data_IF_076192146026
#
_entry.id   IF_076192146026
#
_cell.length_a   1.000
_cell.length_b   1.000
_cell.length_c   1.000
_cell.angle_alpha   90.00
_cell.angle_beta   90.00
_cell.angle_gamma   90.00
#
_symmetry.space_group_name_H-M   'P 1'
#
loop_
_entity.id
_entity.type
_entity.pdbx_description
1 polymer ?
#
# COMPACT_ATOMS: atom_id res chain seq x y z
N UNK A 1 12.62 -30.29 17.34
CA UNK A 1 11.43 -29.72 17.55
C UNK A 1 11.89 -28.64 16.43
N UNK A 2 10.71 -28.45 15.44
CA UNK A 2 11.04 -27.33 14.28
C UNK A 2 10.95 -26.06 15.08
N UNK A 3 11.81 -25.36 14.26
CA UNK A 3 11.50 -23.66 14.43
C UNK A 3 10.80 -23.16 13.78
N UNK A 4 10.05 -22.23 14.79
CA UNK A 4 9.10 -21.16 13.48
C UNK A 4 9.70 -20.60 12.77
N UNK A 5 9.52 -20.33 11.16
CA UNK A 5 9.55 -19.75 10.40
C UNK A 5 9.24 -18.25 10.05
N UNK A 6 9.16 -17.29 10.14
CA UNK A 6 8.91 -16.07 9.91
C UNK A 6 8.37 -15.42 8.21
N UNK A 7 7.12 -15.68 8.03
CA UNK A 7 6.82 -15.50 6.41
C UNK A 7 7.75 -13.98 5.96
N UNK A 8 8.48 -14.46 5.25
CA UNK A 8 9.61 -13.00 4.54
C UNK A 8 8.94 -11.73 3.72
N UNK A 9 7.97 -12.46 3.37
CA UNK A 9 6.73 -11.22 2.23
C UNK A 9 6.36 -10.18 3.37
N UNK A 10 5.90 -11.03 4.64
CA UNK A 10 4.94 -10.15 5.34
C UNK A 10 6.08 -9.32 5.79
N UNK A 11 7.09 -9.77 6.27
CA UNK A 11 8.22 -8.76 6.72
C UNK A 11 8.83 -7.81 6.05
N UNK A 12 8.79 -7.72 4.35
CA UNK A 12 9.17 -6.70 4.35
C UNK A 12 7.95 -5.39 3.74
N UNK A 13 6.93 -5.99 4.81
CA UNK A 13 5.69 -5.22 4.34
C UNK A 13 5.32 -4.52 5.59
N UNK A 14 5.56 -5.15 7.07
CA UNK A 14 4.91 -4.74 7.87
C UNK A 14 5.97 -4.49 8.67
N UNK A 15 5.58 -3.27 10.06
CA UNK A 15 6.66 -3.63 10.86
C UNK A 15 5.82 -3.19 12.43
N UNK A 16 6.14 -3.28 13.51
CA UNK A 16 6.56 -3.01 14.94
C UNK A 16 6.12 -1.46 15.04
N UNK A 17 5.40 -0.90 15.59
CA UNK A 17 5.65 0.40 16.69
C UNK A 17 6.11 0.10 17.92
N UNK A 18 6.36 1.01 18.54
CA UNK A 18 6.82 0.92 19.85
C UNK A 18 6.06 0.64 20.73
N UNK A 19 4.59 0.62 20.62
CA UNK A 19 3.44 0.80 21.53
C UNK A 19 3.11 -0.99 21.06
N UNK A 20 3.43 -1.31 20.57
CA UNK A 20 2.76 -2.85 19.99
C UNK A 20 2.36 -3.54 18.85
N UNK A 21 1.73 -1.81 18.08
CA UNK A 21 1.20 -1.89 17.13
C UNK A 21 1.60 -2.18 15.50
N UNK A 22 1.06 -2.52 14.47
CA UNK A 22 1.52 -2.71 13.01
C UNK A 22 1.43 -1.54 12.45
N UNK A 23 2.40 -1.06 11.81
CA UNK A 23 2.61 -0.09 10.68
C UNK A 23 2.74 -0.80 9.28
N UNK A 24 1.81 0.41 8.31
CA UNK A 24 2.18 -0.46 7.05
C UNK A 24 1.73 0.39 6.27
N UNK A 25 2.34 0.99 4.79
CA UNK A 25 2.16 2.22 4.41
C UNK A 25 0.81 1.92 3.14
N UNK A 26 0.53 3.03 2.75
CA UNK A 26 -1.05 2.87 2.17
C UNK A 26 -0.78 2.75 0.73
N UNK A 27 -1.30 1.50 -0.43
CA UNK A 27 -1.25 1.04 -1.47
C UNK A 27 -1.94 2.38 -2.57
N UNK A 28 -1.28 2.11 -4.01
CA UNK A 28 -1.52 2.93 -5.02
C UNK A 28 -1.01 4.28 -4.85
N UNK A 29 0.25 4.68 -4.37
CA UNK A 29 0.96 5.86 -4.53
C UNK A 29 2.31 5.97 -4.77
N UNK A 30 2.43 4.54 -5.61
CA UNK A 30 3.69 4.09 -6.34
C UNK A 30 4.09 4.94 -7.46
N UNK A 31 3.08 4.86 -8.47
CA UNK A 31 3.54 5.53 -10.09
C UNK A 31 2.26 6.00 -10.52
N UNK A 32 1.94 6.69 -11.43
CA UNK A 32 0.90 7.60 -11.89
C UNK A 32 -0.08 8.66 -10.62
N UNK A 33 0.62 9.94 -10.03
CA UNK A 33 0.69 10.57 -9.33
C UNK A 33 -0.25 11.91 -9.75
N UNK A 34 -1.69 11.61 -10.30
CA UNK A 34 -2.19 13.04 -11.05
C UNK A 34 -3.04 13.66 -9.31
N UNK A 35 -2.66 15.16 -9.93
CA UNK A 35 -3.30 16.18 -9.44
C UNK A 35 -4.76 15.77 -8.51
N UNK A 36 -5.24 15.91 -7.51
CA UNK A 36 -6.46 16.06 -6.78
C UNK A 36 -7.50 16.20 -7.61
N UNK A 37 -7.17 17.25 -8.70
CA UNK A 37 -8.16 17.92 -9.85
C UNK A 37 -7.99 16.84 -10.79
N UNK A 38 -7.09 16.27 -11.64
CA UNK A 38 -7.05 15.68 -12.59
C UNK A 38 -7.62 14.06 -12.28
N UNK A 39 -7.51 13.69 -11.11
CA UNK A 39 -7.85 12.16 -10.69
C UNK A 39 -9.60 12.49 -10.90
N UNK A 40 -9.83 13.59 -10.42
CA UNK A 40 -11.80 13.58 -10.29
C UNK A 40 -12.28 13.84 -12.16
N UNK A 41 -11.46 13.89 -12.95
CA UNK A 41 -11.44 14.49 -14.23
C UNK A 41 -11.73 13.05 -14.77
N UNK A 42 -10.26 12.53 -15.00
CA UNK A 42 -9.90 10.77 -15.44
C UNK A 42 -10.69 9.82 -14.81
N UNK A 43 -11.27 9.97 -13.66
CA UNK A 43 -12.74 9.02 -13.06
C UNK A 43 -13.99 9.45 -13.45
N UNK A 44 -14.31 10.71 -14.38
CA UNK A 44 -15.49 10.91 -14.21
C UNK A 44 -15.65 10.56 -15.99
N UNK A 45 -14.14 11.07 -16.59
CA UNK A 45 -14.57 11.20 -18.50
C UNK A 45 -13.39 9.79 -18.88
N UNK A 46 -13.08 9.58 -18.09
CA UNK A 46 -12.15 8.02 -18.55
C UNK A 46 -12.48 6.97 -17.33
N UNK A 47 -13.27 6.21 -17.51
CA UNK A 47 -13.75 5.27 -16.57
C UNK A 47 -13.35 3.49 -17.14
N UNK A 48 -12.83 3.34 -17.64
CA UNK A 48 -12.11 2.39 -17.96
C UNK A 48 -10.32 2.19 -17.90
N UNK A 49 -9.67 3.66 -18.45
CA UNK A 49 -8.21 3.64 -18.97
C UNK A 49 -7.63 4.01 -17.37
N UNK A 50 -8.40 3.26 -16.06
CA UNK A 50 -7.38 3.32 -14.97
C UNK A 50 -7.31 1.54 -13.95
#
# INVERSE_FOLDING_TARGET
>A
MPKMKTKSAAKKRFSFTASGRVKAGPAGKRHMLLSASDTKIVKKYMPYDR
#
